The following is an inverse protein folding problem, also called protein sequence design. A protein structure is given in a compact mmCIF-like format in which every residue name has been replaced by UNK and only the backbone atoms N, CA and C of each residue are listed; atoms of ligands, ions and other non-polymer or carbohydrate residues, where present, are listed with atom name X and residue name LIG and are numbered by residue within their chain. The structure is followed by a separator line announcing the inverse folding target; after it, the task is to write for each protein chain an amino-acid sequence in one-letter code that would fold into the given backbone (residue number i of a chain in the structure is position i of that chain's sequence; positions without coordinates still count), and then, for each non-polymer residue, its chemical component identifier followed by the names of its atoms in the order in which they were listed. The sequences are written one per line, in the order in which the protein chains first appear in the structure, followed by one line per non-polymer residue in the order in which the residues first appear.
data_IF_152884049924
#
_entry.id   IF_152884049924
#
_cell.length_a   1.000
_cell.length_b   1.000
_cell.length_c   1.000
_cell.angle_alpha   90.00
_cell.angle_beta   90.00
_cell.angle_gamma   90.00
#
_symmetry.space_group_name_H-M   'P 1'
#
loop_
_entity.id
_entity.type
_entity.pdbx_description
1 polymer ?
#
# COMPACT_ATOMS: atom_id res chain seq x y z
N UNK A 1 18.31 -20.24 15.46
CA UNK A 1 18.33 -19.28 14.79
C UNK A 1 16.78 -19.24 14.36
N UNK A 2 16.74 -17.61 14.57
CA UNK A 2 15.31 -17.14 14.32
C UNK A 2 14.68 -17.28 13.00
N UNK A 3 13.69 -18.27 12.78
CA UNK A 3 13.00 -18.25 11.74
C UNK A 3 11.20 -18.15 12.14
N UNK A 4 10.41 -17.41 10.80
CA UNK A 4 8.96 -17.04 11.62
C UNK A 4 8.58 -16.07 10.72
N UNK A 5 7.53 -15.95 10.67
CA UNK A 5 6.32 -14.22 10.62
C UNK A 5 6.83 -13.27 11.49
N UNK A 6 7.56 -12.32 10.65
CA UNK A 6 7.57 -11.20 11.89
C UNK A 6 6.46 -9.54 11.41
N UNK A 7 5.56 -9.24 12.12
CA UNK A 7 4.89 -8.41 11.93
C UNK A 7 5.58 -7.03 12.30
N UNK A 8 5.88 -6.17 11.12
CA UNK A 8 6.96 -4.75 11.43
C UNK A 8 5.94 -3.54 10.80
N UNK A 9 5.88 -2.64 11.55
CA UNK A 9 5.37 -1.55 11.89
C UNK A 9 6.24 -0.44 10.38
N UNK A 10 6.06 -0.29 9.05
CA UNK A 10 7.05 0.29 7.99
C UNK A 10 6.98 1.80 8.61
N UNK A 11 7.87 2.29 8.65
CA UNK A 11 7.88 3.96 8.90
C UNK A 11 7.78 4.47 7.54
N UNK A 12 7.58 5.47 7.78
CA UNK A 12 7.81 6.91 6.41
C UNK A 12 8.98 7.17 5.83
N UNK A 13 9.19 7.02 4.76
CA UNK A 13 10.13 7.01 3.80
C UNK A 13 11.20 6.28 3.64
N UNK A 14 10.65 4.77 3.69
CA UNK A 14 11.45 3.75 4.04
C UNK A 14 10.83 2.57 2.81
N UNK A 15 11.63 2.50 2.10
CA UNK A 15 11.37 1.37 1.30
C UNK A 15 10.47 -0.42 1.75
N UNK A 16 9.90 -1.02 0.97
CA UNK A 16 9.45 -2.63 1.71
C UNK A 16 10.91 -3.25 2.14
N UNK A 17 12.29 -2.73 0.98
CA UNK A 17 13.24 -3.80 0.74
C UNK A 17 14.38 -2.90 2.04
N UNK A 18 14.00 -1.98 2.55
CA UNK A 18 14.84 -1.24 3.79
C UNK A 18 14.72 -2.12 4.89
N UNK A 19 13.49 -2.58 5.20
CA UNK A 19 12.96 -3.63 6.14
C UNK A 19 13.58 -4.99 5.94
N UNK A 20 13.75 -5.14 4.78
CA UNK A 20 14.44 -6.78 4.63
C UNK A 20 16.16 -6.92 4.46
N UNK A 21 16.68 -5.99 4.10
CA UNK A 21 17.92 -5.63 4.87
C UNK A 21 18.00 -4.93 6.12
N UNK A 22 17.74 -4.04 6.70
CA UNK A 22 17.69 -4.33 8.20
C UNK A 22 17.55 -5.49 9.39
N UNK A 23 16.55 -6.25 8.66
CA UNK A 23 16.33 -7.61 9.60
C UNK A 23 17.71 -8.44 8.83
N UNK A 24 18.04 -8.35 7.82
CA UNK A 24 19.66 -8.86 7.39
C UNK A 24 20.30 -9.07 8.19
N UNK A 25 20.48 -7.68 8.81
CA UNK A 25 21.43 -6.96 9.61
C UNK A 25 21.68 -7.24 11.11
N UNK A 26 20.63 -7.01 11.32
CA UNK A 26 19.93 -7.42 12.77
C UNK A 26 20.13 -9.36 13.26
N UNK A 27 19.64 -9.76 11.91
CA UNK A 27 19.75 -11.48 11.91
C UNK A 27 20.81 -12.32 11.78
N UNK A 28 21.26 -11.87 10.38
CA UNK A 28 22.37 -12.29 9.78
C UNK A 28 21.66 -13.79 9.21
N UNK A 29 20.66 -13.79 8.66
CA UNK A 29 19.83 -14.29 7.89
C UNK A 29 19.84 -13.86 6.83
N UNK A 30 20.04 -14.35 5.40
CA UNK A 30 19.75 -13.90 4.11
C UNK A 30 18.56 -14.33 3.35
N UNK A 31 17.64 -15.55 3.85
CA UNK A 31 16.41 -15.58 3.38
C UNK A 31 15.59 -14.60 3.93
N UNK A 32 15.40 -13.66 3.67
CA UNK A 32 14.32 -12.93 4.24
C UNK A 32 13.02 -12.60 3.06
N UNK A 33 12.08 -11.77 3.18
CA UNK A 33 11.25 -11.89 2.50
C UNK A 33 9.92 -10.72 3.19
N UNK A 34 8.97 -10.56 2.14
CA UNK A 34 7.69 -9.74 2.55
C UNK A 34 6.65 -10.41 1.54
N UNK A 35 5.15 -10.17 2.51
CA UNK A 35 4.24 -10.33 1.41
C UNK A 35 3.09 -9.45 1.19
N UNK A 36 3.98 -8.36 0.17
CA UNK A 36 3.13 -7.21 -0.19
C UNK A 36 4.22 -6.07 0.49
N UNK A 37 4.62 -5.53 -0.67
CA UNK A 37 5.11 -4.35 -1.12
C UNK A 37 4.38 -3.02 -0.44
N UNK A 38 4.63 -2.07 0.40
CA UNK A 38 4.01 -0.92 0.35
C UNK A 38 5.10 0.58 0.28
N UNK A 39 4.32 1.47 -0.82
CA UNK A 39 5.00 2.43 -1.12
C UNK A 39 5.75 2.88 -0.37
N UNK A 40 7.03 4.18 -0.54
CA UNK A 40 8.07 4.42 0.58
C UNK A 40 7.17 5.07 1.05
N UNK A 41 6.20 6.30 1.29
CA UNK A 41 5.55 7.27 1.56
C UNK A 41 4.25 6.26 2.73
N UNK A 42 4.08 5.53 2.36
CA UNK A 42 2.70 4.80 3.50
C UNK A 42 3.51 4.33 4.35
N UNK A 43 2.91 3.95 5.45
CA UNK A 43 2.99 2.82 6.53
C UNK A 43 2.36 2.21 7.13
N UNK A 44 2.77 1.62 8.52
CA UNK A 44 2.00 0.25 8.48
C UNK A 44 2.14 -1.13 8.42
N UNK A 45 1.18 -2.29 8.42
CA UNK A 45 1.22 -3.56 8.81
C UNK A 45 2.85 -3.55 7.28
N UNK A 46 3.76 -4.52 8.02
CA UNK A 46 4.56 -5.03 6.85
C UNK A 46 4.61 -7.22 7.47
N UNK A 47 4.12 -7.95 6.68
CA UNK A 47 4.13 -8.72 7.05
C UNK A 47 5.59 -9.85 6.53
N UNK A 48 6.89 -9.56 6.84
CA UNK A 48 8.18 -10.01 6.84
C UNK A 48 7.94 -11.51 7.17
N UNK A 49 8.79 -12.33 6.61
CA UNK A 49 8.92 -14.00 6.16
C UNK A 49 10.57 -14.08 6.49
N UNK A 50 11.04 -14.48 7.59
CA UNK A 50 12.30 -14.59 7.82
C UNK A 50 12.14 -16.32 7.68
N UNK A 51 13.24 -16.93 7.29
CA UNK A 51 13.65 -18.41 7.21
C UNK A 51 13.12 -18.53 5.68
N UNK A 52 13.82 -20.31 4.97
CA UNK A 52 13.41 -20.37 4.10
C UNK A 52 12.05 -21.45 3.81
N UNK A 53 11.82 -21.73 4.98
CA UNK A 53 10.49 -22.11 5.42
C UNK A 53 9.02 -21.13 5.02
N UNK A 54 9.08 -19.85 5.50
CA UNK A 54 8.58 -18.69 6.14
C UNK A 54 8.44 -18.07 4.37
N UNK A 55 9.45 -17.81 3.84
CA UNK A 55 9.28 -17.46 2.23
C UNK A 55 9.09 -17.89 1.53
N UNK A 56 8.46 -19.50 1.37
CA UNK A 56 7.68 -19.97 0.19
C UNK A 56 6.49 -19.53 0.45
N UNK A 57 5.73 -19.44 1.63
CA UNK A 57 4.60 -19.15 2.50
C UNK A 57 3.75 -17.48 1.05
N UNK A 58 4.72 -16.70 0.75
CA UNK A 58 4.52 -15.34 0.24
C UNK A 58 2.96 -15.40 -0.13
N UNK A 59 2.89 -16.09 -1.05
CA UNK A 59 1.29 -16.17 -1.58
C UNK A 59 0.30 -16.04 -1.36
N UNK A 60 0.45 -16.60 0.23
CA UNK A 60 -0.71 -16.85 1.19
C UNK A 60 -1.25 -15.80 1.66
N UNK A 61 -0.32 -15.08 2.37
CA UNK A 61 -0.27 -13.72 3.16
C UNK A 61 -0.35 -12.80 1.27
N UNK A 62 0.39 -12.61 0.80
CA UNK A 62 -0.02 -11.77 -0.79
C UNK A 62 -1.95 -12.16 -0.92
N UNK A 63 -2.48 -13.19 -0.49
CA UNK A 63 -3.65 -13.26 -1.28
C UNK A 63 -4.69 -12.71 -0.44
N UNK A 64 -4.29 -12.70 0.86
CA UNK A 64 -5.38 -11.77 1.54
C UNK A 64 -6.12 -10.25 1.24
N UNK A 65 -7.03 -10.31 2.11
CA UNK A 65 -7.24 -8.58 1.89
C UNK A 65 -6.70 -8.11 3.08
N UNK A 66 -6.63 -6.30 2.83
CA UNK A 66 -5.91 -5.53 3.38
C UNK A 66 -6.96 -4.58 3.78
N UNK A 67 -6.78 -3.44 4.48
CA UNK A 67 -7.28 -2.72 5.06
C UNK A 67 -6.40 -1.47 5.22
N UNK A 68 -6.95 -0.08 4.46
CA UNK A 68 -6.20 1.34 4.64
C UNK A 68 -6.82 2.15 5.21
N UNK A 69 -5.99 3.18 5.89
CA UNK A 69 -6.73 4.55 5.85
C UNK A 69 -5.96 5.58 5.27
N UNK A 70 -6.70 6.31 4.55
CA UNK A 70 -5.99 7.50 3.79
C UNK A 70 -6.46 8.32 3.75
N UNK A 71 -5.44 9.27 3.37
CA UNK A 71 -5.81 11.02 3.05
C UNK A 71 -5.50 11.43 1.63
N UNK A 72 -6.71 11.77 1.23
CA UNK A 72 -6.91 12.28 -0.40
C UNK A 72 -6.85 13.64 -0.21
N UNK A 73 -5.68 14.28 -1.26
CA UNK A 73 -6.06 15.73 -1.48
C UNK A 73 -6.53 16.04 -2.87
N UNK A 74 -7.55 16.71 -3.02
CA UNK A 74 -8.37 17.18 -4.24
C UNK A 74 -7.28 18.50 -4.29
N UNK A 75 -7.84 18.68 -5.93
CA UNK A 75 -7.28 19.80 -6.77
C UNK A 75 -5.98 19.75 -7.21
N UNK A 76 -5.74 18.82 -7.38
CA UNK A 76 -3.99 18.45 -8.01
C UNK A 76 -3.77 17.15 -8.36
N UNK A 77 -4.30 16.70 -9.32
CA UNK A 77 -3.46 15.60 -9.61
C UNK A 77 -1.80 15.37 -10.14
N UNK A 78 -1.01 14.48 -9.69
CA UNK A 78 0.01 13.83 -9.83
C UNK A 78 0.44 12.82 -10.61
N UNK A 79 1.60 12.22 -11.41
CA UNK A 79 1.56 11.64 -12.43
C UNK A 79 2.45 10.09 -11.72
N UNK A 80 2.42 9.86 -10.42
CA UNK A 80 2.55 8.94 -9.63
C UNK A 80 1.18 8.41 -8.49
N UNK A 81 0.07 9.31 -8.93
CA UNK A 81 -0.91 9.23 -7.85
C UNK A 81 -0.88 9.80 -6.54
N UNK A 82 0.74 9.98 -6.08
CA UNK A 82 0.63 10.18 -4.65
C UNK A 82 1.49 11.55 -4.54
N UNK A 83 2.14 11.88 -3.32
CA UNK A 83 2.82 13.05 -2.71
C UNK A 83 4.12 13.20 -3.59
N UNK A 84 4.60 11.85 -4.03
CA UNK A 84 5.98 11.49 -4.61
C UNK A 84 6.14 11.91 -5.90
N UNK A 85 5.02 12.89 -6.67
CA UNK A 85 4.97 12.81 -8.06
C UNK A 85 4.99 13.93 -8.24
N UNK A 86 5.01 14.24 -9.32
CA UNK A 86 4.95 15.86 -10.10
C UNK A 86 3.43 16.14 -10.83
N UNK A 87 3.05 17.03 -10.24
CA UNK A 87 1.90 18.16 -11.12
C UNK A 87 1.72 17.83 -11.94
N UNK A 88 0.85 17.30 -12.20
CA UNK A 88 -0.06 17.26 -13.85
C UNK A 88 -1.03 18.12 -14.49
N UNK A 89 -1.64 18.54 -13.25
CA UNK A 89 -2.65 19.19 -13.10
C UNK A 89 -3.83 19.74 -11.96
N UNK A 90 -4.01 20.98 -12.16
CA UNK A 90 -4.91 21.36 -10.90
C UNK A 90 -5.56 22.33 -11.31
N UNK A 91 -6.66 22.19 -10.34
CA UNK A 91 -8.51 22.78 -10.18
C UNK A 91 -8.86 23.26 -8.99
N UNK A 92 -9.44 24.72 -9.30
CA UNK A 92 -9.60 25.45 -8.06
C UNK A 92 -10.93 25.31 -7.63
N UNK A 93 -12.04 23.61 -8.60
CA UNK A 93 -13.08 23.36 -8.09
C UNK A 93 -13.20 22.45 -7.06
N UNK A 94 -14.07 23.39 -6.00
CA UNK A 94 -14.22 22.55 -4.85
C UNK A 94 -15.41 21.94 -4.66
N UNK A 95 -15.55 20.51 -4.64
CA UNK A 95 -16.66 19.73 -4.47
C UNK A 95 -17.29 19.94 -3.12
N UNK A 96 -18.64 19.89 -3.31
CA UNK A 96 -19.72 19.71 -2.06
C UNK A 96 -19.43 18.26 -1.23
N UNK A 97 -19.94 18.04 0.00
CA UNK A 97 -19.27 17.03 0.75
C UNK A 97 -20.82 15.86 -0.45
N UNK A 98 -21.68 16.66 -0.49
CA UNK A 98 -23.26 15.61 -1.63
C UNK A 98 -22.32 14.90 -2.70
N UNK A 99 -21.32 15.95 -3.30
CA UNK A 99 -20.78 14.99 -4.39
C UNK A 99 -20.17 14.25 -4.31
N UNK A 100 -18.76 14.91 -3.23
CA UNK A 100 -17.92 13.51 -2.76
C UNK A 100 -18.77 11.84 -2.59
N UNK A 101 -19.42 12.17 -1.59
CA UNK A 101 -20.12 11.26 -0.89
C UNK A 101 -20.78 10.32 -2.48
N UNK A 102 -21.40 10.96 -3.55
CA UNK A 102 -22.24 10.49 -4.40
C UNK A 102 -20.76 9.50 -5.48
N UNK A 103 -19.48 10.59 -5.38
CA UNK A 103 -18.76 10.00 -6.22
C UNK A 103 -17.98 8.55 -5.64
N UNK A 104 -18.12 8.51 -3.99
CA UNK A 104 -17.24 7.21 -3.29
C UNK A 104 -18.42 6.09 -3.87
N UNK A 105 -19.66 6.38 -3.82
CA UNK A 105 -20.18 5.04 -4.34
C UNK A 105 -19.77 3.95 -5.34
N UNK A 106 -19.00 4.75 -6.49
CA UNK A 106 -18.25 4.17 -8.06
C UNK A 106 -17.04 3.18 -7.39
N UNK A 107 -16.58 3.35 -5.89
CA UNK A 107 -15.56 2.68 -5.31
C UNK A 107 -15.98 1.36 -4.50
N UNK A 108 -17.29 1.35 -4.16
CA UNK A 108 -17.86 0.41 -3.77
C UNK A 108 -18.26 -1.07 -4.30
N UNK A 109 -17.82 -2.25 -4.07
CA UNK A 109 -17.83 -3.19 -4.25
C UNK A 109 -16.95 -4.08 -5.43
N UNK A 110 -17.01 -4.50 -6.54
CA UNK A 110 -16.44 -5.05 -7.80
C UNK A 110 -15.92 -4.00 -8.64
N UNK A 111 -14.86 -3.69 -8.63
CA UNK A 111 -14.66 -3.01 -9.18
C UNK A 111 -13.81 -2.76 -10.80
N UNK A 112 -13.65 -2.13 -11.65
CA UNK A 112 -12.34 -2.70 -12.94
C UNK A 112 -11.14 -1.48 -12.22
N UNK A 113 -9.76 -1.63 -12.14
CA UNK A 113 -8.67 -0.92 -11.98
C UNK A 113 -7.16 -1.47 -13.13
N UNK A 114 -7.11 -0.39 -13.42
CA UNK A 114 -6.31 -0.09 -14.29
C UNK A 114 -4.92 0.08 -13.80
N UNK A 115 -3.74 -1.34 -13.40
CA UNK A 115 -2.77 -1.05 -12.65
C UNK A 115 -1.98 0.48 -12.81
N UNK A 116 -1.25 0.74 -11.60
CA UNK A 116 -0.01 2.00 -12.14
C UNK A 116 0.84 1.88 -13.40
N UNK A 117 1.58 2.65 -13.36
CA UNK A 117 3.06 2.72 -14.58
C UNK A 117 3.70 2.42 -13.32
N UNK A 118 3.56 3.30 -12.08
CA UNK A 118 4.83 3.12 -11.18
C UNK A 118 4.18 1.97 -9.77
N UNK A 119 3.96 1.00 -10.13
CA UNK A 119 3.84 -0.96 -10.02
C UNK A 119 4.95 -1.47 -9.82
N UNK A 120 4.97 -2.38 -8.66
CA UNK A 120 5.94 -3.68 -9.06
C UNK A 120 5.13 -4.65 -10.17
N UNK A 121 4.12 -4.91 -10.53
CA UNK A 121 3.09 -5.73 -11.33
C UNK A 121 4.21 -5.99 -12.75
N UNK A 122 4.42 -7.00 -12.84
CA UNK A 122 5.56 -7.68 -14.18
C UNK A 122 4.50 -7.84 -15.76
N UNK A 123 4.66 -6.96 -16.30
CA UNK A 123 4.40 -7.42 -17.74
C UNK A 123 5.12 -7.51 -18.98
N UNK A 124 5.25 -8.93 -19.44
CA UNK A 124 6.72 -9.24 -20.44
C UNK A 124 7.50 -9.38 -19.14
N UNK A 125 7.45 -9.72 -18.38
CA UNK A 125 9.00 -10.25 -17.16
C UNK A 125 9.63 -8.99 -16.66
N UNK A 126 9.52 -7.83 -17.11
CA UNK A 126 9.35 -6.21 -16.40
C UNK A 126 8.64 -5.69 -15.58
N UNK A 127 9.32 -5.29 -14.46
CA UNK A 127 7.94 -4.56 -13.73
C UNK A 127 7.82 -3.23 -13.74
N UNK A 128 6.65 -2.87 -13.81
CA UNK A 128 6.38 -1.39 -14.60
C UNK A 128 7.07 -0.42 -14.29
N UNK A 129 7.45 -0.25 -13.00
CA UNK A 129 8.02 0.89 -12.08
C UNK A 129 9.50 1.18 -13.12
N UNK A 130 10.15 0.24 -13.09
CA UNK A 130 11.17 -0.16 -14.26
C UNK A 130 11.27 0.26 -15.26
N UNK A 131 9.89 0.50 -16.38
CA UNK A 131 9.29 0.97 -17.30
C UNK A 131 9.17 2.51 -17.69
N UNK A 132 8.79 2.81 -16.21
CA UNK A 132 8.61 3.99 -16.23
C UNK A 132 9.12 4.60 -16.08
N UNK A 133 10.41 4.53 -15.27
CA UNK A 133 11.50 5.16 -15.21
C UNK A 133 12.22 5.54 -15.98
N UNK A 134 12.18 4.76 -17.32
CA UNK A 134 12.31 5.07 -18.54
C UNK A 134 12.03 6.01 -19.53
N UNK A 135 11.06 6.37 -18.86
CA UNK A 135 10.06 7.52 -19.56
C UNK A 135 8.64 6.19 -20.64
N UNK A 136 9.08 4.87 -20.84
CA UNK A 136 8.26 4.04 -21.26
C UNK A 136 7.35 3.85 -20.48
N UNK A 137 5.71 3.84 -21.13
CA UNK A 137 4.43 3.75 -21.25
C UNK A 137 3.88 2.83 -21.95
N UNK A 138 3.01 1.52 -21.31
CA UNK A 138 2.08 0.80 -21.79
C UNK A 138 1.15 0.28 -21.65
N UNK A 139 0.42 0.22 -22.30
CA UNK A 139 -0.81 -0.22 -22.38
C UNK A 139 -1.46 -1.18 -21.17
N UNK A 140 -2.24 -1.19 -20.05
CA UNK A 140 -2.27 -2.31 -18.89
C UNK A 140 -4.06 -2.36 -19.15
N UNK A 141 -3.89 -4.12 -19.19
CA UNK A 141 -5.75 -4.65 -19.11
C UNK A 141 -6.18 -3.92 -17.72
N UNK A 142 -7.05 -3.53 -17.26
CA UNK A 142 -8.08 -3.70 -16.24
C UNK A 142 -7.80 -4.97 -15.23
N UNK A 143 -7.77 -4.84 -14.21
CA UNK A 143 -8.19 -6.01 -13.69
C UNK A 143 -9.27 -5.66 -12.10
N UNK A 144 -10.45 -6.91 -12.21
CA UNK A 144 -11.23 -6.84 -10.70
C UNK A 144 -10.41 -6.93 -9.65
N UNK A 145 -11.13 -5.94 -8.97
CA UNK A 145 -10.98 -5.92 -7.52
C UNK A 145 -11.73 -5.52 -6.53
N UNK A 146 -12.03 -5.86 -5.57
CA UNK A 146 -13.28 -5.53 -4.58
C UNK A 146 -13.16 -4.46 -3.50
N UNK A 147 -13.68 -3.33 -3.60
CA UNK A 147 -13.41 -2.39 -2.29
C UNK A 147 -14.56 -2.27 -1.56
N UNK A 148 -14.68 -1.65 -0.57
CA UNK A 148 -15.20 -1.28 0.61
C UNK A 148 -14.80 0.22 0.77
N UNK A 149 -15.79 1.35 0.75
CA UNK A 149 -15.17 2.99 1.28
C UNK A 149 -16.03 2.76 2.87
N UNK A 150 -15.05 3.32 4.10
CA UNK A 150 -15.83 3.98 4.62
C UNK A 150 -15.37 5.29 4.89
N UNK A 151 -16.49 6.53 4.45
CA UNK A 151 -15.78 8.32 4.63
C UNK A 151 -15.68 8.26 6.34
N UNK A 152 -14.85 9.28 6.53
CA UNK A 152 -14.41 9.46 7.54
C UNK A 152 -14.64 11.02 8.10
N UNK A 153 -13.62 11.64 7.19
CA UNK A 153 -13.73 13.45 7.07
C UNK A 153 -13.87 14.28 5.84
N UNK A 154 -14.11 15.11 5.73
CA UNK A 154 -13.96 16.21 4.40
C UNK A 154 -13.54 17.37 5.17
N UNK A 155 -12.37 17.92 5.03
CA UNK A 155 -12.00 19.25 5.52
C UNK A 155 -11.28 19.73 4.23
N UNK A 156 -11.59 20.58 3.12
CA UNK A 156 -11.42 20.83 1.59
C UNK A 156 -9.73 21.05 2.26
N UNK A 157 -8.67 20.65 1.38
CA UNK A 157 -8.76 19.87 0.15
C UNK A 157 -9.03 18.41 0.49
N UNK A 158 -8.64 18.28 1.87
CA UNK A 158 -8.41 16.77 2.46
C UNK A 158 -9.35 15.70 2.27
N UNK A 159 -9.64 14.59 2.14
CA UNK A 159 -10.77 13.64 1.95
C UNK A 159 -9.90 12.67 3.10
N UNK A 160 -10.84 11.95 4.21
CA UNK A 160 -10.53 10.88 4.91
C UNK A 160 -10.76 9.92 4.66
N UNK A 161 -10.48 8.64 4.31
CA UNK A 161 -10.65 7.33 3.94
C UNK A 161 -10.35 6.38 5.00
N UNK A 162 -11.36 5.26 4.87
CA UNK A 162 -10.62 3.67 5.45
C UNK A 162 -11.49 2.94 4.42
N UNK A 163 -10.85 1.92 3.53
CA UNK A 163 -10.47 1.23 2.95
C UNK A 163 -10.52 -0.12 3.08
N UNK A 164 -11.45 -1.03 3.02
CA UNK A 164 -11.25 -2.73 2.85
C UNK A 164 -11.09 -3.01 1.32
N UNK A 165 -10.11 -3.81 0.84
CA UNK A 165 -9.75 -3.73 -0.45
C UNK A 165 -9.30 -5.26 -0.40
N UNK A 166 -9.77 -6.29 -1.63
CA UNK A 166 -8.82 -7.81 -2.52
C UNK A 166 -7.80 -6.89 -2.49
N UNK A 167 -6.61 -8.30 -2.80
CA UNK A 167 -5.67 -8.19 -3.40
C UNK A 167 -5.08 -7.88 -4.83
N UNK A 168 -4.20 -6.55 -4.75
CA UNK A 168 -3.94 -6.13 -6.03
C UNK A 168 -4.58 -5.21 -6.48
N UNK A 169 -5.25 -4.16 -5.47
CA UNK A 169 -6.22 -2.84 -5.52
C UNK A 169 -4.47 -1.84 -4.71
N UNK A 170 -4.78 -0.71 -6.04
CA UNK A 170 -4.06 0.32 -5.55
C UNK A 170 -4.81 1.36 -5.43
N UNK A 171 -4.85 1.84 -4.05
CA UNK A 171 -5.45 3.14 -3.19
C UNK A 171 -4.97 4.03 -3.95
N UNK A 172 -3.85 4.38 -4.46
CA UNK A 172 -3.40 5.30 -5.61
C UNK A 172 -4.27 5.57 -6.66
N UNK A 173 -4.87 4.77 -7.56
CA UNK A 173 -5.86 4.96 -8.45
C UNK A 173 -6.71 5.09 -7.94
N UNK A 174 -7.04 5.19 -6.80
CA UNK A 174 -8.85 5.12 -6.00
C UNK A 174 -8.36 6.21 -5.84
N UNK A 175 -7.91 7.27 -5.60
CA UNK A 175 -7.32 8.84 -5.22
C UNK A 175 -7.24 9.38 -6.27
N UNK A 176 -6.84 9.28 -7.69
CA UNK A 176 -6.60 9.67 -9.30
C UNK A 176 -7.87 9.36 -9.54
N UNK A 177 -8.59 8.20 -9.87
CA UNK A 177 -10.16 8.43 -10.15
C UNK A 177 -11.20 8.81 -9.35
N UNK A 178 -11.10 9.07 -8.67
CA UNK A 178 -11.69 9.61 -7.47
C UNK A 178 -11.78 11.32 -7.56
N UNK A 179 -10.43 12.02 -8.08
CA UNK A 179 -10.49 13.25 -8.22
C UNK A 179 -10.75 13.35 -10.30
N UNK A 180 -10.67 12.29 -11.39
CA UNK A 180 -11.17 12.89 -12.38
C UNK A 180 -12.62 12.81 -12.21
N UNK A 181 -13.59 11.61 -11.16
CA UNK A 181 -14.81 11.64 -11.33
C UNK A 181 -15.26 13.04 -11.00
N UNK A 182 -14.87 13.88 -9.62
CA UNK A 182 -15.22 14.90 -9.62
C UNK A 182 -14.82 16.24 -9.84
N UNK A 183 -14.06 16.30 -11.19
CA UNK A 183 -13.24 17.03 -11.71
C UNK A 183 -12.24 17.61 -11.42
N UNK A 184 -11.64 17.58 -10.12
CA UNK A 184 -10.84 18.35 -9.47
C UNK A 184 -9.58 18.39 -9.51
N UNK A 185 -9.19 16.51 -9.78
CA UNK A 185 -7.81 15.93 -9.81
C UNK A 185 -7.61 15.65 -8.65
N UNK A 186 -7.11 14.78 -7.92
CA UNK A 186 -6.62 14.12 -6.90
C UNK A 186 -5.52 13.56 -6.70
N UNK A 187 -4.29 13.58 -5.31
CA UNK A 187 -3.70 11.98 -5.37
C UNK A 187 -3.34 12.11 -3.96
N UNK A 188 -2.78 10.80 -3.75
CA UNK A 188 -2.74 10.57 -2.30
C UNK A 188 -1.78 10.85 -1.64
N UNK A 189 -1.85 11.48 -0.17
CA UNK A 189 -1.02 12.29 0.61
C UNK A 189 -0.98 11.46 1.81
N UNK A 190 -1.25 10.63 2.56
CA UNK A 190 -0.46 9.64 3.38
C UNK A 190 -1.68 8.32 3.30
N UNK A 191 -1.09 7.25 3.64
CA UNK A 191 -1.10 6.22 3.45
C UNK A 191 -0.99 5.16 4.69
N UNK A 192 -1.77 4.44 5.22
CA UNK A 192 -1.45 3.62 6.31
C UNK A 192 -2.14 2.09 5.96
N UNK A 193 -1.86 0.97 6.24
CA UNK A 193 -2.06 -0.29 6.20
C UNK A 193 -2.48 -0.73 7.75
N UNK A 194 -3.64 -0.60 7.96
CA UNK A 194 -3.69 -0.56 9.61
C UNK A 194 -4.33 -2.11 9.53
N UNK A 195 -4.39 -3.10 8.86
CA UNK A 195 -4.97 -4.79 8.46
C UNK A 195 -4.01 -5.11 7.23
N UNK A 196 -3.71 -6.56 7.69
CA UNK A 196 -3.15 -7.07 6.58
C UNK A 196 -3.88 -8.84 6.62
N UNK A 197 -4.49 -9.24 5.95
CA UNK A 197 -5.31 -10.44 6.41
C UNK A 197 -5.49 -10.20 8.02
N UNK A 198 -5.53 -11.55 8.61
CA UNK A 198 -5.58 -11.13 10.27
C UNK A 198 -4.64 -10.62 10.80
N UNK A 199 -3.76 -9.85 10.52
CA UNK A 199 -2.73 -8.82 11.28
C UNK A 199 -2.72 -8.10 11.31
N UNK A 200 -2.79 -7.52 12.61
CA UNK A 200 -3.25 -5.46 12.53
C UNK A 200 -2.40 -4.87 13.03
N UNK A 201 -2.08 -3.60 12.97
CA UNK A 201 -1.11 -2.60 13.44
C UNK A 201 -0.70 -2.53 14.29
N UNK A 202 -1.08 -2.67 15.33
CA UNK A 202 -1.05 -3.04 17.02
C UNK A 202 -0.52 -4.04 17.01
N UNK A 203 -0.25 -5.10 16.53
CA UNK A 203 1.06 -5.87 16.72
C UNK A 203 2.22 -6.03 15.72
N UNK A 204 2.27 -4.86 15.36
CA UNK A 204 4.07 -4.17 14.86
C UNK A 204 4.48 -3.86 15.87
N UNK A 205 5.93 -4.61 15.20
CA UNK A 205 7.08 -3.62 15.98
C UNK A 205 7.60 -3.15 15.40
N UNK A 206 8.40 -2.05 16.04
CA UNK A 206 9.39 -0.88 14.86
C UNK A 206 10.90 -1.50 15.10
N UNK A 207 11.21 -1.93 14.05
CA UNK A 207 12.83 -2.26 13.83
C UNK A 207 13.48 -1.57 13.55
N UNK A 208 13.17 -0.66 13.43
CA UNK A 208 14.47 0.58 12.92
C UNK A 208 15.38 1.39 14.34
N UNK A 209 14.59 0.63 15.56
CA UNK A 209 14.91 1.28 16.73
C UNK A 209 15.40 -0.01 17.68
N UNK A 210 15.45 -1.20 16.97
CA UNK A 210 15.73 -2.31 17.54
C UNK A 210 17.21 -2.60 17.52
N UNK A 211 18.10 -2.92 18.55
CA UNK A 211 19.02 -3.72 18.28
C UNK A 211 18.65 -5.40 18.31
N UNK A 212 19.92 -6.00 18.40
CA UNK A 212 20.04 -7.98 17.62
C UNK A 212 19.35 -8.26 19.11
N UNK A 213 19.46 -7.72 20.07
CA UNK A 213 18.79 -8.57 21.24
C UNK A 213 16.99 -8.11 21.64
N UNK A 214 16.82 -7.37 21.11
CA UNK A 214 15.53 -7.17 20.82
C UNK A 214 14.52 -7.71 20.15
N UNK A 215 15.40 -8.13 18.52
CA UNK A 215 14.83 -8.82 17.84
C UNK A 215 14.83 -10.85 17.88
N UNK A 216 15.82 -11.05 19.23
CA UNK A 216 15.78 -12.19 19.64
C UNK A 216 14.49 -12.87 20.51
N UNK A 217 13.78 -11.47 21.10
CA UNK A 217 12.86 -11.35 21.87
C UNK A 217 11.42 -10.82 21.37
N UNK A 218 11.53 -10.55 20.02
CA UNK A 218 9.79 -10.62 19.33
C UNK A 218 9.43 -11.92 19.10
N UNK A 219 8.30 -11.45 19.03
CA UNK A 219 7.00 -12.34 18.88
C UNK A 219 7.63 -12.97 17.24
N UNK A 220 7.19 -14.01 16.63
CA UNK A 220 7.79 -14.37 15.55
C UNK A 220 6.15 -15.58 15.26
N UNK A 221 5.13 -15.09 14.19
CA UNK A 221 4.50 -16.09 14.15
C UNK A 221 4.56 -17.65 13.46
N UNK A 222 4.39 -18.53 13.61
CA UNK A 222 4.25 -19.82 13.26
C UNK A 222 3.53 -19.80 11.51
N UNK A 223 2.82 -19.03 11.46
CA UNK A 223 1.49 -19.59 10.00
C UNK A 223 -0.02 -17.89 10.29
N UNK A 224 -0.65 -18.28 9.76
CA UNK A 224 -1.62 -17.42 9.66
C UNK A 224 -2.65 -18.23 10.93
N UNK A 225 -3.07 -17.29 12.09
CA UNK A 225 -3.53 -17.53 13.17
C UNK A 225 -5.63 -17.80 12.62
N UNK A 226 -5.89 -19.40 13.21
CA UNK A 226 -6.63 -19.92 12.87
C UNK A 226 -8.20 -19.18 12.94
#
# INVERSE_FOLDING_TARGET
MIEGILLVNKPRGKTSFNLVSRLRFLSGISKIGHAGTLDPFATGVMVMLVGKKFTKMSDQFLGQDKEYEATVRLGIATDTFDLDGKMVSESDKIPTLSQLLEALTHFQGEILQTPPMFSAKKVQGKKLYELARKGITIERKEVPVKVETTFLSYEYPFVKLRLACSKGTYIRSIADDLGKYLQTGAHLTELTRIRSGPFLLQECVEIFNMEKSDLLSAKFLEGIPC
#
